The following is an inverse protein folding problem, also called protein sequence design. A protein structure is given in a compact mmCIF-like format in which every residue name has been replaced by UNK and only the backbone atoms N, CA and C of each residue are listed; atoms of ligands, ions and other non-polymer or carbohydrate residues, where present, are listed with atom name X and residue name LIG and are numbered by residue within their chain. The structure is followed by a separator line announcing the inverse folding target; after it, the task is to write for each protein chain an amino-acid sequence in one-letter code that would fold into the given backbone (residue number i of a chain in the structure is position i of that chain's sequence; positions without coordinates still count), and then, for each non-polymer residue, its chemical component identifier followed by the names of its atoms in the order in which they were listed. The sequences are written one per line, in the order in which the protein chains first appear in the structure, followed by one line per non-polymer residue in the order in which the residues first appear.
data_IF_580145205147
#
_entry.id   IF_580145205147
#
_cell.length_a   1.000
_cell.length_b   1.000
_cell.length_c   1.000
_cell.angle_alpha   90.00
_cell.angle_beta   90.00
_cell.angle_gamma   90.00
#
_symmetry.space_group_name_H-M   'P 1'
#
loop_
_entity.id
_entity.type
_entity.pdbx_description
1 polymer ?
#
# COMPACT_ATOMS: atom_id res chain seq x y z
N UNK A 1 8.17 26.11 18.38
CA UNK A 1 7.53 24.58 18.17
C UNK A 1 6.41 24.24 19.01
N UNK A 2 5.84 24.22 19.89
CA UNK A 2 4.99 24.02 20.84
C UNK A 2 3.61 24.29 20.30
N UNK A 3 3.30 25.21 19.62
CA UNK A 3 2.13 25.22 18.71
C UNK A 3 1.96 24.69 17.71
N UNK A 4 2.95 24.40 17.40
CA UNK A 4 3.50 23.59 15.76
C UNK A 4 3.20 21.87 16.54
N UNK A 5 3.71 21.69 17.27
CA UNK A 5 3.41 20.19 17.93
C UNK A 5 2.23 19.96 18.54
N UNK A 6 1.37 20.55 19.14
CA UNK A 6 0.14 20.85 19.23
C UNK A 6 -1.09 20.76 18.19
N UNK A 7 -0.35 21.54 17.22
CA UNK A 7 -1.15 21.43 15.78
C UNK A 7 -1.33 19.86 15.25
N UNK A 8 0.10 19.09 15.20
CA UNK A 8 0.24 18.15 14.52
C UNK A 8 -0.29 16.88 15.61
N UNK A 9 -0.21 16.89 16.98
CA UNK A 9 -0.87 16.47 17.38
C UNK A 9 -2.34 15.82 17.62
N UNK A 10 -2.71 17.24 17.69
CA UNK A 10 -3.96 17.04 17.38
C UNK A 10 -4.51 16.15 16.53
N UNK A 11 -4.36 16.64 14.68
CA UNK A 11 -4.41 16.44 13.50
C UNK A 11 -3.15 15.88 12.93
N UNK A 12 -2.95 14.47 13.28
CA UNK A 12 -1.18 13.93 12.74
C UNK A 12 -1.87 13.56 11.29
N UNK A 13 -1.19 14.25 10.09
CA UNK A 13 -1.21 14.29 8.95
C UNK A 13 -0.11 15.08 8.70
N UNK A 14 0.18 14.15 7.05
CA UNK A 14 1.66 14.71 6.28
C UNK A 14 1.64 16.08 5.78
N UNK A 15 0.91 16.61 6.43
CA UNK A 15 1.19 18.54 6.30
C UNK A 15 1.84 18.62 7.75
N UNK A 16 1.06 18.55 8.71
CA UNK A 16 1.22 19.27 10.07
C UNK A 16 2.90 18.56 10.45
N UNK A 17 3.18 17.57 10.38
CA UNK A 17 4.38 16.58 10.16
C UNK A 17 5.48 17.20 8.91
N UNK A 18 5.22 17.92 7.67
CA UNK A 18 6.13 18.71 6.93
C UNK A 18 6.15 19.89 7.38
N UNK A 19 5.47 20.41 8.22
CA UNK A 19 5.06 21.86 8.76
C UNK A 19 6.40 21.68 10.34
N UNK A 20 6.26 20.36 10.53
CA UNK A 20 7.64 20.55 11.93
C UNK A 20 8.45 20.00 11.53
N UNK A 21 8.83 19.26 10.31
CA UNK A 21 9.98 18.92 10.02
C UNK A 21 10.61 20.15 9.34
N UNK A 22 10.12 20.99 8.60
CA UNK A 22 10.49 22.71 8.20
C UNK A 22 10.68 23.56 9.48
N UNK A 23 10.24 23.10 10.43
CA UNK A 23 10.78 24.36 11.35
C UNK A 23 11.45 23.55 12.61
N UNK A 24 11.61 22.37 12.98
CA UNK A 24 12.35 21.33 13.65
C UNK A 24 14.07 21.30 13.19
N UNK A 25 14.06 21.82 11.74
CA UNK A 25 15.24 21.74 10.79
C UNK A 25 16.02 23.19 11.16
N UNK A 26 15.11 24.31 11.69
CA UNK A 26 15.76 25.63 11.60
C UNK A 26 16.08 25.55 13.31
N UNK A 27 15.55 25.19 13.74
CA UNK A 27 15.91 25.13 15.28
C UNK A 27 16.83 23.72 15.86
N UNK A 28 17.31 23.16 14.80
CA UNK A 28 18.26 22.35 14.67
C UNK A 28 18.04 20.91 15.50
N UNK A 29 16.68 20.69 15.83
CA UNK A 29 16.08 19.37 16.94
C UNK A 29 14.83 18.78 16.44
N UNK A 30 15.51 18.96 15.26
CA UNK A 30 15.07 17.77 13.96
C UNK A 30 14.92 16.60 14.68
N UNK A 31 16.01 15.70 15.05
CA UNK A 31 15.73 14.40 15.35
C UNK A 31 14.78 13.74 16.64
N UNK A 32 15.04 14.42 17.51
CA UNK A 32 14.10 14.61 18.97
C UNK A 32 12.14 14.94 18.12
N UNK A 33 12.21 15.57 17.66
CA UNK A 33 11.04 16.14 16.98
C UNK A 33 10.29 14.90 16.01
N UNK A 34 11.03 14.48 15.40
CA UNK A 34 11.29 13.06 14.74
C UNK A 34 10.54 11.81 15.23
N UNK A 35 11.55 11.53 16.44
CA UNK A 35 11.10 10.59 17.24
C UNK A 35 9.80 10.41 17.87
N UNK A 36 9.27 11.32 18.61
CA UNK A 36 7.91 12.22 19.33
C UNK A 36 7.05 11.86 18.76
N UNK A 37 7.49 12.42 17.40
CA UNK A 37 6.16 12.17 16.21
C UNK A 37 5.76 11.13 16.10
N UNK A 38 6.72 10.15 15.30
CA UNK A 38 6.04 8.81 15.26
C UNK A 38 6.39 8.13 16.19
N UNK A 39 6.08 8.17 17.08
CA UNK A 39 6.10 7.09 18.70
C UNK A 39 4.31 7.91 18.66
N UNK A 40 4.06 9.22 18.87
CA UNK A 40 2.63 9.81 19.05
C UNK A 40 2.06 9.07 17.89
N UNK A 41 2.30 8.74 16.72
CA UNK A 41 1.33 8.63 15.82
C UNK A 41 0.98 6.56 16.01
N UNK A 42 2.38 5.72 16.42
CA UNK A 42 2.35 4.56 17.00
C UNK A 42 1.68 4.29 18.13
N UNK A 43 1.46 5.30 18.90
CA UNK A 43 0.91 5.37 20.71
C UNK A 43 -0.61 5.54 20.11
N UNK A 44 -1.13 6.21 19.26
CA UNK A 44 -2.34 6.60 18.33
C UNK A 44 -3.00 4.72 17.96
N UNK A 45 -2.07 4.71 17.21
CA UNK A 45 -2.63 3.19 16.52
C UNK A 45 -2.73 2.05 17.67
N UNK A 46 -2.01 2.23 18.48
CA UNK A 46 -2.31 0.78 19.64
C UNK A 46 -3.18 1.33 20.38
N UNK A 47 -3.79 2.45 21.23
CA UNK A 47 -4.82 2.33 21.95
C UNK A 47 -6.22 2.73 20.76
N UNK A 48 -6.27 2.61 19.30
CA UNK A 48 -7.55 2.29 18.55
C UNK A 48 -7.38 0.80 17.87
N UNK A 49 -5.85 0.24 18.63
CA UNK A 49 -6.15 -1.50 18.11
C UNK A 49 -6.61 -2.33 19.19
N UNK A 50 -6.46 -1.65 20.80
CA UNK A 50 -6.82 -2.09 22.18
C UNK A 50 -8.76 -1.72 22.39
N UNK A 51 -8.64 -0.66 21.60
CA UNK A 51 -10.61 -0.18 21.53
C UNK A 51 -10.75 -1.84 21.23
N UNK A 52 -11.96 -2.55 21.48
CA UNK A 52 -13.24 -3.31 21.16
C UNK A 52 -14.00 -2.97 20.04
N UNK A 53 -13.65 -2.79 19.40
CA UNK A 53 -15.16 -1.98 18.13
C UNK A 53 -15.94 -3.49 17.95
N UNK A 54 -16.72 -3.32 18.61
CA UNK A 54 -18.33 -3.88 17.95
C UNK A 54 -19.01 -3.92 16.51
N UNK A 55 -18.09 -2.93 15.61
CA UNK A 55 -18.15 -2.50 14.39
C UNK A 55 -17.36 -3.49 13.16
N UNK A 56 -18.13 -4.04 12.25
CA UNK A 56 -17.43 -4.80 11.53
C UNK A 56 -16.58 -4.06 10.93
N UNK A 57 -15.40 -4.94 10.24
CA UNK A 57 -13.98 -4.78 9.84
C UNK A 57 -14.01 -3.62 8.63
N UNK A 58 -14.92 -3.25 8.26
CA UNK A 58 -15.17 -2.42 6.46
C UNK A 58 -16.22 -0.68 7.18
N UNK A 59 -16.31 -0.70 8.27
CA UNK A 59 -16.96 0.52 9.37
C UNK A 59 -15.67 0.73 10.23
N UNK A 60 -15.08 0.28 10.20
CA UNK A 60 -13.88 0.86 10.97
C UNK A 60 -13.33 1.78 10.14
N UNK A 61 -13.05 3.10 10.82
CA UNK A 61 -12.35 4.40 9.98
C UNK A 61 -10.92 3.74 9.91
N UNK A 62 -10.38 4.18 9.13
CA UNK A 62 -8.94 3.55 8.32
C UNK A 62 -7.85 4.19 9.41
N UNK A 63 -8.25 4.74 10.07
CA UNK A 63 -6.97 5.12 11.61
C UNK A 63 -6.76 4.38 12.33
N UNK A 64 -7.06 2.93 12.02
CA UNK A 64 -6.34 1.76 12.81
C UNK A 64 -4.82 1.42 12.17
N UNK A 65 -4.39 1.60 10.83
CA UNK A 65 -3.49 1.53 9.91
C UNK A 65 -2.49 1.99 10.03
N UNK A 66 -0.84 1.68 9.41
CA UNK A 66 0.18 2.40 9.80
C UNK A 66 0.55 3.55 8.15
N UNK A 67 -0.82 3.80 7.96
CA UNK A 67 -0.81 4.19 6.43
C UNK A 67 -0.22 5.71 6.36
N UNK A 68 -0.03 6.22 7.63
CA UNK A 68 0.47 7.88 7.80
C UNK A 68 1.71 7.44 7.90
N UNK A 69 2.10 6.42 8.70
CA UNK A 69 3.35 6.59 8.80
C UNK A 69 4.42 5.28 7.40
N UNK A 70 3.68 5.12 6.55
CA UNK A 70 4.21 4.66 5.64
C UNK A 70 4.50 6.09 4.30
N UNK A 71 3.72 6.68 4.68
CA UNK A 71 3.15 8.10 3.73
C UNK A 71 4.49 8.82 4.42
N UNK A 72 4.89 9.37 5.24
CA UNK A 72 5.64 9.93 6.25
C UNK A 72 7.11 9.16 5.52
N UNK A 73 7.56 7.86 5.62
CA UNK A 73 8.44 6.99 5.41
C UNK A 73 8.81 7.14 4.21
N UNK A 74 7.98 7.40 3.32
CA UNK A 74 8.11 7.37 1.63
C UNK A 74 8.58 9.02 1.53
N UNK A 75 7.79 10.00 2.07
CA UNK A 75 8.25 11.59 1.79
C UNK A 75 9.64 11.89 2.72
N UNK A 76 10.09 11.03 3.37
CA UNK A 76 11.58 10.92 4.19
C UNK A 76 12.60 9.88 2.99
N UNK A 77 12.19 9.99 2.23
CA UNK A 77 13.03 8.81 0.64
C UNK A 77 13.03 7.56 1.40
N UNK A 78 12.37 6.91 2.69
CA UNK A 78 13.00 5.34 3.03
C UNK A 78 11.92 4.34 2.91
N UNK A 79 12.11 3.79 1.66
CA UNK A 79 11.03 2.87 1.04
C UNK A 79 11.28 1.87 2.18
N UNK A 80 11.98 1.54 2.44
CA UNK A 80 12.66 -0.04 3.19
C UNK A 80 11.97 0.23 5.19
N UNK A 81 11.99 1.15 5.56
CA UNK A 81 11.11 1.64 6.99
C UNK A 81 9.65 1.74 6.54
N UNK A 82 9.26 2.71 5.23
CA UNK A 82 7.58 2.43 4.81
C UNK A 82 7.58 1.10 4.92
N UNK A 83 8.19 -0.17 4.22
CA UNK A 83 7.79 -1.32 4.19
C UNK A 83 7.67 -1.92 5.17
N UNK A 84 8.79 -2.03 6.17
CA UNK A 84 8.09 -2.80 7.23
C UNK A 84 7.32 -2.30 8.44
N UNK A 85 6.57 -0.94 8.08
CA UNK A 85 5.51 -0.39 8.81
C UNK A 85 4.04 -0.89 8.07
N UNK A 86 3.99 -0.76 6.76
CA UNK A 86 3.35 -1.64 6.17
C UNK A 86 3.23 -3.02 6.42
N UNK A 87 4.22 -3.98 6.71
CA UNK A 87 3.74 -5.41 7.41
C UNK A 87 3.68 -5.32 8.64
N UNK A 88 4.23 -4.75 9.13
CA UNK A 88 3.91 -4.82 10.90
C UNK A 88 2.08 -4.57 11.29
N UNK A 89 1.70 -3.30 10.16
CA UNK A 89 -0.13 -2.48 10.59
C UNK A 89 -0.68 -2.61 9.52
N UNK A 90 -0.36 -2.94 8.42
CA UNK A 90 -1.03 -2.72 7.47
C UNK A 90 -1.25 -0.89 6.93
N UNK A 91 -1.68 -1.19 5.99
CA UNK A 91 -1.50 0.09 5.08
C UNK A 91 -2.71 0.22 4.23
N UNK A 92 -3.34 1.34 3.75
CA UNK A 92 -4.49 1.49 2.68
C UNK A 92 -4.08 0.77 1.01
N UNK A 93 -4.89 0.56 0.21
CA UNK A 93 -4.63 -0.21 -1.02
C UNK A 93 -3.48 0.38 -1.80
N UNK A 94 -3.76 2.14 -1.69
CA UNK A 94 -2.78 2.83 -2.86
C UNK A 94 -1.33 3.16 -2.63
N UNK A 95 -1.26 2.80 -0.58
CA UNK A 95 0.11 2.49 -0.32
C UNK A 95 0.72 1.44 -0.47
N UNK A 96 -0.08 0.35 -0.57
CA UNK A 96 0.66 -1.17 -0.69
C UNK A 96 1.14 -1.26 -2.45
N UNK A 97 0.32 -0.38 -3.11
CA UNK A 97 0.88 -0.30 -4.68
C UNK A 97 1.62 0.30 -4.99
N UNK A 98 1.77 1.45 -3.92
CA UNK A 98 3.41 2.58 -4.30
C UNK A 98 4.22 1.79 -3.91
N UNK A 99 4.57 1.00 -2.79
CA UNK A 99 5.44 0.34 -2.35
C UNK A 99 5.99 -0.98 -3.55
N UNK A 100 4.93 -1.56 -3.77
CA UNK A 100 5.14 -2.78 -4.57
C UNK A 100 5.80 -2.09 -6.02
N UNK A 101 5.01 -0.78 -6.43
CA UNK A 101 6.28 -0.31 -7.70
C UNK A 101 7.57 -0.02 -6.85
N UNK A 102 7.86 0.39 -6.06
CA UNK A 102 9.29 1.00 -5.80
C UNK A 102 9.84 -0.49 -5.34
N UNK A 103 9.26 -0.97 -4.79
CA UNK A 103 10.38 -2.74 -5.25
C UNK A 103 10.23 -3.56 -5.97
N UNK A 104 9.73 -3.40 -7.26
CA UNK A 104 9.63 -4.04 -8.50
C UNK A 104 11.29 -4.46 -9.14
N UNK A 105 12.00 -3.51 -8.63
CA UNK A 105 13.54 -4.26 -8.92
C UNK A 105 14.49 -5.11 -8.33
N UNK A 106 14.09 -4.56 -6.70
CA UNK A 106 14.48 -5.21 -5.68
C UNK A 106 14.19 -6.43 -4.96
N UNK A 107 12.66 -6.21 -5.12
CA UNK A 107 12.32 -7.28 -4.84
C UNK A 107 11.10 -7.73 -5.20
N UNK A 108 11.33 -8.50 -6.39
CA UNK A 108 10.34 -8.58 -7.50
C UNK A 108 9.05 -9.79 -6.80
N UNK A 109 9.21 -10.62 -6.34
CA UNK A 109 8.36 -11.10 -5.41
C UNK A 109 7.34 -11.16 -4.35
N UNK A 110 7.74 -9.46 -3.88
CA UNK A 110 7.13 -8.62 -2.63
C UNK A 110 6.09 -8.12 -3.64
N UNK A 111 6.46 -7.57 -4.59
CA UNK A 111 5.70 -6.55 -5.54
C UNK A 111 4.71 -7.67 -6.60
N UNK A 112 4.90 -8.34 -6.87
CA UNK A 112 4.10 -9.63 -7.59
C UNK A 112 3.23 -10.05 -6.46
N UNK A 113 3.68 -10.23 -5.28
CA UNK A 113 2.21 -10.70 -3.97
C UNK A 113 1.19 -9.54 -4.28
N UNK A 114 1.61 -8.04 -4.02
CA UNK A 114 0.92 -7.45 -3.56
C UNK A 114 -0.03 -6.96 -5.08
N UNK A 115 0.86 -6.83 -6.26
CA UNK A 115 -0.87 -7.32 -7.49
C UNK A 115 -1.33 -7.79 -7.32
N UNK A 116 -0.98 -9.44 -6.99
CA UNK A 116 -1.84 -10.29 -6.87
C UNK A 116 -3.11 -10.40 -6.34
N UNK A 117 -3.01 -10.10 -5.08
CA UNK A 117 -3.91 -9.34 -4.03
C UNK A 117 -4.36 -8.32 -4.24
N UNK A 118 -3.89 -7.06 -5.51
CA UNK A 118 -4.59 -6.49 -5.57
C UNK A 118 -5.76 -6.50 -7.11
N UNK A 119 -5.00 -7.24 -8.07
CA UNK A 119 -5.88 -8.19 -8.64
C UNK A 119 -7.02 -8.81 -8.13
N UNK A 120 -7.23 -10.02 -7.42
CA UNK A 120 -8.08 -10.88 -6.27
C UNK A 120 -8.97 -9.61 -6.10
N UNK A 121 -8.74 -8.63 -5.18
CA UNK A 121 -9.30 -8.08 -4.89
C UNK A 121 -10.42 -7.48 -5.99
N UNK A 122 -10.16 -7.05 -7.34
CA UNK A 122 -10.41 -6.16 -8.14
C UNK A 122 -11.70 -7.05 -8.84
N UNK A 123 -11.26 -8.40 -9.16
CA UNK A 123 -12.03 -9.32 -9.84
C UNK A 123 -13.42 -9.85 -8.98
N UNK A 124 -13.38 -9.42 -7.55
CA UNK A 124 -14.15 -10.08 -6.76
C UNK A 124 -15.41 -8.60 -7.26
N UNK A 125 -15.40 -7.46 -7.90
CA UNK A 125 -16.41 -6.63 -8.40
C UNK A 125 -16.64 -6.81 -9.90
N UNK A 126 -17.75 -6.17 -10.45
CA UNK A 126 -18.21 -6.60 -12.43
C UNK A 126 -17.91 -4.83 -12.85
N UNK A 127 -17.22 -4.90 -13.92
CA UNK A 127 -17.16 -3.81 -14.65
C UNK A 127 -16.23 -3.39 -15.40
N UNK A 128 -15.83 -3.16 -17.00
CA UNK A 128 -15.53 -2.73 -17.93
C UNK A 128 -13.93 -2.27 -17.31
N UNK A 129 -14.28 -1.36 -16.46
CA UNK A 129 -13.05 -0.91 -16.01
C UNK A 129 -12.37 -1.66 -14.47
N UNK A 130 -13.18 -2.58 -14.43
CA UNK A 130 -11.96 -3.11 -13.30
C UNK A 130 -11.81 -4.43 -13.88
N UNK A 131 -12.40 -4.76 -14.85
CA UNK A 131 -11.40 -5.77 -15.86
C UNK A 131 -10.08 -5.00 -16.59
N UNK A 132 -9.94 -3.91 -17.07
CA UNK A 132 -9.30 -2.98 -17.60
C UNK A 132 -7.48 -3.22 -16.37
N UNK A 133 -8.29 -2.42 -15.21
CA UNK A 133 -7.59 -2.54 -14.47
C UNK A 133 -6.80 -3.47 -13.82
N UNK A 134 -7.33 -4.91 -13.91
CA UNK A 134 -6.78 -5.87 -13.73
C UNK A 134 -6.20 -6.36 -14.57
N UNK A 135 -6.66 -6.55 -15.62
CA UNK A 135 -5.78 -6.89 -16.64
C UNK A 135 -3.85 -5.95 -16.92
N UNK A 136 -3.90 -5.01 -16.56
CA UNK A 136 -2.80 -4.19 -16.60
C UNK A 136 -2.31 -4.53 -15.73
N UNK A 137 -2.42 -4.92 -14.12
CA UNK A 137 -1.95 -5.33 -13.20
C UNK A 137 -1.54 -6.63 -13.60
N UNK A 138 -2.18 -7.48 -14.78
CA UNK A 138 -1.40 -8.76 -15.16
C UNK A 138 -0.10 -8.49 -16.22
N UNK A 139 0.02 -7.59 -16.94
CA UNK A 139 0.94 -6.88 -17.62
C UNK A 139 2.32 -6.83 -16.38
N UNK A 140 1.30 -6.24 -15.24
CA UNK A 140 3.37 -5.97 -14.81
C UNK A 140 3.25 -7.24 -14.14
N UNK A 141 2.84 -7.87 -13.57
CA UNK A 141 3.14 -9.39 -13.16
C UNK A 141 3.85 -9.93 -14.23
N UNK A 142 3.36 -10.27 -15.17
CA UNK A 142 4.17 -10.75 -16.61
C UNK A 142 5.72 -10.43 -17.12
N UNK A 143 5.28 -8.75 -16.99
CA UNK A 143 6.90 -7.98 -16.82
C UNK A 143 8.03 -8.39 -16.30
N UNK A 144 7.40 -8.25 -14.89
CA UNK A 144 8.37 -8.71 -13.15
C UNK A 144 9.12 -10.00 -13.04
N UNK A 145 8.07 -11.06 -13.78
CA UNK A 145 8.42 -12.85 -14.24
C UNK A 145 8.94 -12.71 -15.46
N UNK A 146 8.99 -11.85 -16.69
CA UNK A 146 9.51 -11.93 -17.46
C UNK A 146 11.58 -11.53 -17.29
N UNK A 147 11.72 -10.20 -16.22
CA UNK A 147 12.28 -9.83 -16.01
C UNK A 147 13.73 -10.87 -14.57
N UNK A 148 12.52 -11.50 -14.23
CA UNK A 148 13.48 -12.13 -13.53
C UNK A 148 13.71 -13.94 -13.74
N UNK A 149 13.62 -14.04 -15.11
CA UNK A 149 13.47 -15.35 -15.60
C UNK A 149 12.48 -16.27 -15.48
N UNK A 150 11.68 -16.25 -14.63
CA UNK A 150 10.75 -16.85 -14.19
C UNK A 150 8.98 -17.06 -15.14
N UNK A 151 9.21 -16.67 -16.33
CA UNK A 151 8.17 -16.56 -17.17
C UNK A 151 7.22 -17.75 -17.63
N UNK A 152 7.62 -19.01 -16.81
CA UNK A 152 6.96 -20.06 -16.45
C UNK A 152 6.34 -20.18 -15.43
N UNK A 153 6.44 -19.07 -14.39
CA UNK A 153 5.80 -19.00 -13.33
C UNK A 153 4.14 -17.91 -13.72
N UNK A 154 4.13 -17.27 -14.95
CA UNK A 154 2.77 -16.52 -15.27
C UNK A 154 1.73 -17.19 -15.93
N UNK A 155 1.84 -18.71 -16.14
CA UNK A 155 1.21 -19.35 -17.24
C UNK A 155 0.05 -20.12 -16.12
N UNK A 156 1.13 -20.63 -15.14
CA UNK A 156 0.26 -21.54 -14.26
C UNK A 156 -1.09 -20.40 -13.85
N UNK A 157 -0.67 -19.25 -12.83
CA UNK A 157 -1.11 -18.00 -12.42
C UNK A 157 -2.17 -17.72 -13.32
N UNK A 158 -2.14 -17.07 -14.62
CA UNK A 158 -2.95 -16.81 -15.65
C UNK A 158 -3.98 -18.07 -15.97
N UNK A 159 -3.94 -19.32 -15.84
CA UNK A 159 -4.63 -20.41 -15.85
C UNK A 159 -5.99 -20.31 -14.34
N UNK A 160 -5.13 -20.47 -12.91
CA UNK A 160 -6.32 -20.06 -12.40
C UNK A 160 -7.05 -19.02 -12.55
N UNK A 161 -6.51 -17.85 -12.55
CA UNK A 161 -7.34 -17.01 -12.97
C UNK A 161 -8.27 -17.37 -13.89
N UNK A 162 -8.36 -17.88 -14.98
CA UNK A 162 -9.11 -18.01 -15.99
C UNK A 162 -10.23 -18.82 -15.84
N UNK A 163 -9.62 -19.97 -14.69
CA UNK A 163 -10.68 -21.55 -14.20
C UNK A 163 -11.68 -20.72 -12.79
N UNK A 164 -10.67 -19.89 -12.11
CA UNK A 164 -12.11 -18.87 -11.41
C UNK A 164 -13.02 -17.80 -11.14
N UNK A 165 -12.40 -17.34 -12.83
CA UNK A 165 -13.06 -16.46 -13.63
C UNK A 165 -13.97 -16.58 -14.69
N UNK A 166 -14.20 -17.83 -15.24
CA UNK A 166 -14.54 -18.60 -16.49
C UNK A 166 -16.16 -17.54 -16.52
N UNK A 167 -17.26 -17.48 -15.77
CA UNK A 167 -18.42 -17.02 -16.01
C UNK A 167 -18.09 -15.82 -16.53
N UNK A 168 -17.21 -14.72 -16.02
CA UNK A 168 -16.94 -13.22 -16.25
C UNK A 168 -16.51 -13.48 -17.95
N UNK A 169 -17.46 -13.04 -19.18
CA UNK A 169 -17.04 -13.10 -20.33
C UNK A 169 -16.14 -11.73 -20.75
N UNK A 170 -16.66 -10.92 -20.62
CA UNK A 170 -15.97 -9.51 -20.74
C UNK A 170 -14.39 -10.00 -20.40
N UNK A 171 -13.72 -10.47 -19.11
CA UNK A 171 -12.55 -10.50 -18.84
C UNK A 171 -11.51 -11.49 -19.60
N UNK A 172 -12.29 -12.61 -19.94
CA UNK A 172 -11.96 -13.94 -20.96
C UNK A 172 -11.65 -12.85 -22.16
N UNK A 173 -12.91 -12.24 -22.68
CA UNK A 173 -12.56 -11.71 -24.09
C UNK A 173 -10.97 -10.29 -24.19
N UNK A 174 -11.00 -9.89 -22.57
CA UNK A 174 -9.60 -9.06 -22.60
C UNK A 174 -8.50 -9.87 -22.25
N UNK A 175 -8.22 -10.89 -22.14
CA UNK A 175 -7.23 -11.60 -22.08
C UNK A 175 -6.89 -12.27 -23.11
N UNK A 176 -8.45 -13.16 -24.06
CA UNK A 176 -7.82 -13.68 -25.05
C UNK A 176 -7.06 -12.74 -26.78
N UNK A 177 -7.78 -11.54 -25.97
CA UNK A 177 -7.25 -10.08 -26.82
C UNK A 177 -5.72 -9.75 -26.72
N UNK A 178 -5.07 -10.06 -25.67
CA UNK A 178 -3.59 -9.91 -25.44
C UNK A 178 -3.02 -11.34 -25.47
N UNK A 179 -3.10 -12.52 -26.25
CA UNK A 179 -2.89 -13.45 -26.46
C UNK A 179 -2.28 -13.87 -25.21
N UNK A 180 -3.25 -13.93 -24.09
CA UNK A 180 -2.95 -14.75 -23.26
C UNK A 180 -4.15 -16.31 -23.03
#
# INVERSE_FOLDING_TARGET
MALIWEAFAEYPWLETYRQLKRHGRRAKAWPGWRDRALALIRERIADKKAEPSGRPLWMRPSSRDHSLLVEIFLDECDPAAAWREAQAGGCSEGFWLRLAKTRERSHPDDAVRIYKNHVAALLRNTGDRVYNDAVGFLEKIRTIFAGSGADAAFRPYLTEIRAMHKRKRNLMKLLDQRGW
#
